data_IF_529705643791
#
_entry.id   IF_529705643791
#
_cell.length_a   1.000
_cell.length_b   1.000
_cell.length_c   1.000
_cell.angle_alpha   90.00
_cell.angle_beta   90.00
_cell.angle_gamma   90.00
#
_symmetry.space_group_name_H-M   'P 1'
#
loop_
_entity.id
_entity.type
_entity.pdbx_description
1 polymer ?
#
# COMPACT_ATOMS: atom_id res chain seq x y z
N UNK A 1 -5.88 7.15 3.40
CA UNK A 1 -6.40 5.45 3.75
C UNK A 1 -5.81 4.29 5.01
N UNK A 2 -6.77 4.68 5.77
CA UNK A 2 -6.17 3.53 6.92
C UNK A 2 -6.47 1.87 6.07
N UNK A 3 -5.80 1.06 7.07
CA UNK A 3 -5.87 -0.58 6.32
C UNK A 3 -7.22 -0.68 6.57
N UNK A 4 -7.97 -0.05 7.52
CA UNK A 4 -9.67 -0.29 7.86
C UNK A 4 -10.36 0.00 6.66
N UNK A 5 -10.30 1.56 6.47
CA UNK A 5 -10.57 1.78 4.92
C UNK A 5 -11.03 1.36 4.10
N UNK A 6 -9.51 0.69 3.74
CA UNK A 6 -8.88 -0.37 2.47
C UNK A 6 -9.63 -1.23 2.56
N UNK A 7 -9.69 -2.29 3.77
CA UNK A 7 -10.40 -3.73 3.73
C UNK A 7 -11.90 -3.50 3.31
N UNK A 8 -12.94 -2.57 3.90
CA UNK A 8 -14.58 -2.09 4.43
C UNK A 8 -14.16 -2.15 3.08
N UNK A 9 -13.48 -1.47 2.18
CA UNK A 9 -13.93 -0.96 0.68
C UNK A 9 -13.92 -2.49 -0.15
N UNK A 10 -12.56 -3.25 -0.06
CA UNK A 10 -12.47 -4.70 -0.85
C UNK A 10 -12.94 -5.76 -0.16
N UNK A 11 -13.82 -5.46 1.21
CA UNK A 11 -14.54 -6.76 1.77
C UNK A 11 -13.63 -7.67 1.78
N UNK A 12 -12.23 -7.42 2.44
CA UNK A 12 -10.94 -8.35 3.42
C UNK A 12 -11.37 -8.09 4.78
N UNK A 13 -10.22 -8.69 5.48
CA UNK A 13 -9.43 -8.29 7.01
C UNK A 13 -8.66 -7.17 6.51
N UNK A 14 -8.78 -6.30 7.46
CA UNK A 14 -7.51 -5.30 8.03
C UNK A 14 -6.15 -6.11 7.97
N UNK A 15 -6.37 -7.39 8.51
CA UNK A 15 -4.63 -7.58 8.52
C UNK A 15 -4.10 -8.18 7.10
N UNK A 16 -4.97 -8.74 6.43
CA UNK A 16 -4.80 -9.02 5.40
C UNK A 16 -3.94 -7.71 4.40
N UNK A 17 -4.88 -6.60 4.39
CA UNK A 17 -4.51 -5.36 3.60
C UNK A 17 -2.99 -4.90 4.60
N UNK A 18 -2.75 -5.07 5.92
CA UNK A 18 -1.53 -4.59 6.04
C UNK A 18 -0.46 -6.14 5.78
N UNK A 19 -0.72 -6.77 5.62
CA UNK A 19 0.19 -8.00 4.92
C UNK A 19 0.71 -7.37 2.87
N UNK A 20 -0.48 -6.90 2.75
CA UNK A 20 -0.28 -6.44 1.35
C UNK A 20 0.81 -4.85 1.27
N UNK A 21 0.28 -4.43 2.41
CA UNK A 21 1.55 -3.14 2.37
C UNK A 21 2.32 -3.70 2.44
N UNK A 22 2.54 -4.36 3.75
CA UNK A 22 4.32 -5.11 4.08
C UNK A 22 4.88 -6.07 2.49
N UNK A 23 4.28 -6.67 1.92
CA UNK A 23 4.20 -7.11 1.10
C UNK A 23 5.08 -6.15 -0.37
N UNK A 24 4.30 -5.21 -0.73
CA UNK A 24 4.74 -4.12 -1.40
C UNK A 24 5.85 -3.74 -0.52
N UNK A 25 6.12 -3.34 0.21
CA UNK A 25 7.14 -2.32 0.59
C UNK A 25 8.40 -3.50 0.43
N UNK A 26 8.30 -4.81 0.84
CA UNK A 26 9.76 -5.39 0.29
C UNK A 26 9.79 -5.88 -0.78
N UNK A 27 8.87 -6.09 -1.56
CA UNK A 27 9.01 -5.81 -3.02
C UNK A 27 9.26 -4.80 -3.97
N UNK A 28 9.09 -3.55 -3.58
CA UNK A 28 9.51 -2.38 -3.99
C UNK A 28 10.83 -1.63 -3.63
N UNK A 29 11.01 -2.52 -2.31
CA UNK A 29 12.27 -1.80 -1.55
C UNK A 29 12.03 -0.52 -1.18
N UNK A 30 11.07 -0.13 -0.23
CA UNK A 30 10.58 1.23 0.15
C UNK A 30 10.15 0.69 1.53
N UNK A 31 10.94 1.85 2.62
CA UNK A 31 10.57 2.09 3.73
C UNK A 31 9.20 2.12 4.55
N UNK A 32 8.51 3.05 3.84
CA UNK A 32 7.57 3.35 4.23
C UNK A 32 6.19 4.15 3.25
N UNK A 33 5.20 4.43 3.57
CA UNK A 33 3.70 4.49 2.92
C UNK A 33 4.41 5.43 2.28
N UNK A 34 5.18 6.90 2.62
CA UNK A 34 5.92 8.34 2.18
C UNK A 34 6.60 7.55 0.76
N UNK A 35 7.51 6.98 0.96
CA UNK A 35 8.22 6.38 -0.32
C UNK A 35 7.45 5.83 -1.35
N UNK A 36 6.76 4.90 -0.83
CA UNK A 36 5.56 4.32 -1.64
C UNK A 36 4.87 4.70 -2.63
N UNK A 37 4.44 6.04 -2.12
CA UNK A 37 4.02 7.51 -2.74
C UNK A 37 4.41 7.73 -3.70
N UNK A 38 5.81 8.27 -3.43
CA UNK A 38 6.98 8.82 -3.96
C UNK A 38 7.36 8.23 -5.73
N UNK A 39 7.55 6.68 -4.94
CA UNK A 39 7.73 5.57 -6.23
C UNK A 39 6.66 5.30 -7.12
N UNK A 40 5.40 5.42 -6.37
CA UNK A 40 4.31 5.32 -7.55
C UNK A 40 3.96 6.68 -8.56
N UNK A 41 4.80 7.97 -7.97
CA UNK A 41 4.60 9.00 -8.98
C UNK A 41 5.28 8.98 -10.13
N UNK A 42 6.57 8.56 -9.35
CA UNK A 42 7.87 8.42 -10.32
C UNK A 42 7.75 7.62 -11.65
N UNK A 43 6.97 6.11 -11.55
CA UNK A 43 6.66 5.14 -12.18
C UNK A 43 5.18 5.30 -12.65
N UNK A 44 4.71 6.69 -12.70
CA UNK A 44 2.93 6.98 -13.37
C UNK A 44 2.11 6.25 -12.86
N UNK A 45 2.34 5.46 -11.90
CA UNK A 45 1.02 4.86 -11.11
C UNK A 45 0.16 5.39 -9.91
N UNK A 46 0.25 6.69 -10.26
CA UNK A 46 -1.15 7.96 -9.40
C UNK A 46 -2.01 8.17 -10.42
N UNK A 47 -1.52 8.33 -11.90
CA UNK A 47 -3.09 8.67 -12.79
C UNK A 47 -3.67 7.93 -13.02
#
# INVERSE_FOLDING_TARGET
MSAKQIAEKLSLSHRTVENHVQATFRKLQVANRVELTRYAIEHGLDE
#
